data_IF_094741234005
#
_entry.id   IF_094741234005
#
_cell.length_a   1.000
_cell.length_b   1.000
_cell.length_c   1.000
_cell.angle_alpha   90.00
_cell.angle_beta   90.00
_cell.angle_gamma   90.00
#
_symmetry.space_group_name_H-M   'P 1'
#
loop_
_entity.id
_entity.type
_entity.pdbx_description
1 polymer ?
#
# COMPACT_ATOMS: atom_id res chain seq x y z
N UNK A 1 -13.19 -44.41 11.00
CA UNK A 1 -12.92 -43.14 11.52
C UNK A 1 -13.08 -42.16 10.48
N UNK A 2 -14.00 -40.75 11.07
CA UNK A 2 -14.05 -40.16 10.18
C UNK A 2 -12.48 -38.91 10.63
N UNK A 3 -11.51 -38.21 9.95
CA UNK A 3 -10.35 -37.38 10.10
C UNK A 3 -11.54 -36.10 10.50
N UNK A 4 -10.69 -35.86 11.87
CA UNK A 4 -11.40 -34.63 12.50
C UNK A 4 -11.24 -33.40 11.63
N UNK A 5 -12.23 -32.72 11.05
CA UNK A 5 -12.31 -31.12 11.24
C UNK A 5 -11.61 -30.26 11.19
N UNK A 6 -10.75 -29.77 10.81
CA UNK A 6 -9.70 -28.64 11.72
C UNK A 6 -10.58 -27.42 11.87
N UNK A 7 -10.67 -26.94 12.71
CA UNK A 7 -11.86 -26.10 13.24
C UNK A 7 -11.34 -24.55 12.68
N UNK A 8 -10.28 -24.64 12.23
CA UNK A 8 -9.81 -22.94 11.84
C UNK A 8 -9.83 -22.96 10.28
N UNK A 9 -10.49 -23.82 9.77
CA UNK A 9 -10.88 -23.68 7.86
C UNK A 9 -11.74 -22.54 8.05
N UNK A 10 -12.94 -22.52 8.20
CA UNK A 10 -13.61 -21.35 8.19
C UNK A 10 -13.77 -20.26 8.32
N UNK A 11 -13.24 -20.09 9.46
CA UNK A 11 -12.80 -18.66 10.38
C UNK A 11 -11.77 -17.82 9.08
N UNK A 12 -10.74 -18.57 8.93
CA UNK A 12 -9.74 -18.11 7.74
C UNK A 12 -10.17 -17.45 6.48
N UNK A 13 -10.98 -18.49 6.13
CA UNK A 13 -11.92 -18.60 4.58
C UNK A 13 -12.69 -17.14 4.86
N UNK A 14 -12.79 -16.85 6.13
CA UNK A 14 -14.59 -15.82 6.09
C UNK A 14 -13.30 -14.85 6.04
N UNK A 15 -12.51 -14.44 6.92
CA UNK A 15 -11.75 -13.45 6.75
C UNK A 15 -10.76 -13.20 5.39
N UNK A 16 -10.06 -14.06 5.01
CA UNK A 16 -9.94 -14.14 3.19
C UNK A 16 -10.76 -13.76 2.38
N UNK A 17 -12.03 -14.16 2.37
CA UNK A 17 -12.67 -13.71 1.58
C UNK A 17 -13.24 -12.18 1.49
N UNK A 18 -13.58 -11.63 2.79
CA UNK A 18 -13.41 -9.93 3.42
C UNK A 18 -12.63 -9.42 2.37
N UNK A 19 -11.41 -9.91 2.37
CA UNK A 19 -10.09 -9.01 1.68
C UNK A 19 -10.26 -8.95 0.07
N UNK A 20 -10.93 -9.82 -0.70
CA UNK A 20 -10.70 -10.16 -1.73
C UNK A 20 -12.54 -9.67 -2.46
N UNK A 21 -13.58 -9.99 -1.77
CA UNK A 21 -14.83 -8.90 -1.76
C UNK A 21 -15.12 -7.99 -2.16
N UNK A 22 -15.17 -7.45 -3.24
CA UNK A 22 -15.07 -6.04 -3.69
C UNK A 22 -16.86 -5.81 -3.44
N UNK A 23 -17.00 -4.76 -2.58
CA UNK A 23 -18.22 -4.08 -2.50
C UNK A 23 -18.18 -2.53 -2.29
N UNK A 24 -19.61 -2.06 -2.48
CA UNK A 24 -19.74 -0.90 -1.94
C UNK A 24 -18.98 0.05 -0.86
N UNK A 25 -18.79 -0.59 0.22
CA UNK A 25 -18.64 0.20 1.40
C UNK A 25 -17.39 -0.73 1.87
N UNK A 26 -16.56 -1.12 0.93
CA UNK A 26 -15.12 -1.54 1.00
C UNK A 26 -14.08 -0.59 0.80
N UNK A 27 -13.27 -0.07 1.23
CA UNK A 27 -11.96 0.65 1.55
C UNK A 27 -10.71 -0.07 0.41
N UNK A 28 -10.57 0.62 -0.61
CA UNK A 28 -9.15 0.03 -1.69
C UNK A 28 -8.20 -0.20 -1.04
N UNK A 29 -8.16 0.65 0.18
CA UNK A 29 -6.64 0.51 0.73
C UNK A 29 -6.74 -0.26 2.05
N UNK A 30 -7.32 -0.77 2.46
CA UNK A 30 -7.30 -1.67 3.69
C UNK A 30 -6.71 -2.38 4.23
N UNK A 31 -6.17 -2.83 3.10
CA UNK A 31 -5.54 -4.20 3.45
C UNK A 31 -4.17 -3.57 3.61
N UNK A 32 -3.60 -2.55 2.37
CA UNK A 32 -2.60 -1.72 1.95
C UNK A 32 -2.44 -1.33 4.04
N UNK A 33 -3.13 -0.53 4.34
CA UNK A 33 -3.00 0.20 5.44
C UNK A 33 -2.89 -0.57 6.56
N UNK A 34 -3.38 -1.61 7.02
CA UNK A 34 -3.64 -2.59 7.98
C UNK A 34 -2.85 -3.15 8.16
N UNK A 35 -1.51 -3.72 6.58
CA UNK A 35 0.00 -4.08 6.59
C UNK A 35 0.76 -2.93 6.74
N UNK A 36 0.65 -1.25 6.73
CA UNK A 36 1.38 -0.10 6.70
C UNK A 36 1.58 0.22 8.28
N UNK A 37 0.31 -0.26 9.06
CA UNK A 37 0.61 -0.14 10.35
C UNK A 37 1.19 -1.18 11.22
N UNK A 38 1.22 -2.53 11.01
CA UNK A 38 1.76 -3.91 11.27
C UNK A 38 3.30 -4.12 11.06
N UNK A 39 3.67 -3.25 9.65
CA UNK A 39 4.68 -3.02 9.77
C UNK A 39 5.33 -1.82 9.59
N UNK A 40 5.22 -0.88 10.64
CA UNK A 40 5.04 0.40 11.24
C UNK A 40 5.62 1.53 10.31
N UNK A 41 5.26 1.69 9.09
CA UNK A 41 5.12 2.54 8.17
C UNK A 41 4.38 3.65 8.49
N UNK A 42 3.08 3.67 8.87
CA UNK A 42 2.57 4.61 9.41
C UNK A 42 1.37 4.29 10.54
N UNK A 43 0.78 4.52 11.45
CA UNK A 43 -0.66 4.58 12.03
C UNK A 43 -1.50 4.73 11.70
N UNK A 44 -2.47 4.36 11.28
CA UNK A 44 -3.37 4.19 10.90
C UNK A 44 -4.60 3.97 12.12
N UNK A 45 -5.13 5.13 12.47
CA UNK A 45 -6.25 5.06 13.67
C UNK A 45 -7.69 6.09 13.29
N UNK A 46 -8.72 5.81 13.24
CA UNK A 46 -10.01 6.41 12.88
C UNK A 46 -10.30 7.43 14.24
N UNK A 47 -9.25 7.03 15.58
CA UNK A 47 -9.57 7.69 16.96
C UNK A 47 -8.55 8.49 16.98
N UNK A 48 -8.32 9.87 17.43
CA UNK A 48 -7.02 10.47 17.32
C UNK A 48 -6.80 10.70 18.78
N UNK A 49 -7.06 10.27 19.84
CA UNK A 49 -6.84 9.71 21.50
C UNK A 49 -5.92 9.02 21.28
N UNK A 50 -4.96 9.63 22.67
CA UNK A 50 -3.93 8.48 23.28
C UNK A 50 -4.67 7.40 23.53
N UNK A 51 -4.02 6.10 22.91
CA UNK A 51 -4.45 4.96 23.14
C UNK A 51 -3.13 4.27 23.49
N UNK A 52 -3.65 3.29 24.38
CA UNK A 52 -2.07 2.34 24.51
C UNK A 52 -1.88 1.69 23.64
N UNK A 53 -2.50 1.84 22.32
CA UNK A 53 -2.33 1.03 21.39
C UNK A 53 -1.19 1.69 20.60
N UNK A 54 -1.38 3.04 20.38
CA UNK A 54 -0.69 4.00 20.06
C UNK A 54 0.89 4.18 20.69
N UNK A 55 0.79 3.95 21.74
CA UNK A 55 2.17 4.08 22.48
C UNK A 55 2.60 2.71 22.41
N UNK A 56 2.31 1.53 22.37
CA UNK A 56 2.86 0.72 22.06
C UNK A 56 3.71 0.30 20.73
N UNK A 57 2.60 1.28 19.64
CA UNK A 57 3.62 1.23 18.40
C UNK A 57 4.29 2.15 17.96
N UNK A 58 4.03 2.92 19.08
CA UNK A 58 5.18 4.00 19.17
C UNK A 58 6.77 3.14 19.34
N UNK A 59 6.35 2.64 20.37
CA UNK A 59 7.30 1.80 21.29
C UNK A 59 7.65 0.74 20.08
N UNK A 60 7.16 0.39 19.20
CA UNK A 60 7.84 -0.78 18.62
C UNK A 60 8.54 -0.35 17.31
N UNK A 61 8.13 0.97 16.71
CA UNK A 61 8.42 1.85 15.78
C UNK A 61 10.35 2.51 16.34
N UNK A 62 10.73 2.47 17.34
CA UNK A 62 11.69 3.07 18.63
C UNK A 62 12.87 1.31 17.64
N UNK A 63 12.08 0.45 18.43
CA UNK A 63 12.90 -0.39 17.71
C UNK A 63 13.52 -0.48 16.64
N UNK A 64 12.82 -0.14 15.43
CA UNK A 64 13.19 0.21 14.19
C UNK A 64 14.11 0.89 13.66
N UNK A 65 14.12 2.02 14.66
CA UNK A 65 15.20 3.26 14.57
C UNK A 65 16.23 2.51 15.42
N UNK A 66 16.40 2.06 16.43
CA UNK A 66 17.38 1.69 17.30
C UNK A 66 18.16 0.61 16.13
N UNK A 67 17.54 -0.39 15.48
CA UNK A 67 18.29 -1.38 14.29
C UNK A 67 18.94 -0.36 13.47
N UNK A 68 18.60 0.20 12.91
CA UNK A 68 19.37 1.74 12.14
C UNK A 68 20.38 2.06 12.35
N UNK A 69 20.42 2.70 13.74
CA UNK A 69 21.35 3.30 14.40
C UNK A 69 22.76 2.64 14.74
N UNK A 70 21.84 0.83 14.96
CA UNK A 70 23.12 -0.28 15.21
C UNK A 70 23.93 -0.46 14.30
N UNK A 71 22.94 -0.62 12.88
CA UNK A 71 23.86 -0.24 11.56
C UNK A 71 24.83 0.59 11.27
N UNK A 72 24.51 2.50 11.54
CA UNK A 72 25.40 3.32 10.93
C UNK A 72 26.66 2.70 12.30
N UNK A 73 26.45 2.54 13.57
CA UNK A 73 27.47 2.44 14.30
C UNK A 73 28.33 0.89 13.64
N UNK A 74 27.98 -0.07 13.37
CA UNK A 74 28.85 -1.06 12.97
C UNK A 74 29.60 -0.97 11.42
N UNK A 75 29.07 0.26 10.72
CA UNK A 75 29.75 0.57 9.69
C UNK A 75 30.73 1.64 9.77
N UNK A 76 30.37 3.09 11.10
CA UNK A 76 31.64 3.61 11.10
C UNK A 76 32.71 2.65 11.99
N UNK A 77 32.57 1.71 12.62
CA UNK A 77 33.33 0.90 13.48
C UNK A 77 34.07 0.13 12.67
N UNK A 78 33.29 -0.46 11.19
CA UNK A 78 34.36 -0.89 10.56
C UNK A 78 35.31 -0.18 9.74
N UNK A 79 34.92 1.08 9.52
CA UNK A 79 36.12 1.94 8.94
C UNK A 79 36.60 2.43 9.53
N UNK A 80 36.18 3.18 10.87
CA UNK A 80 37.66 3.38 11.69
C UNK A 80 38.72 2.81 11.84
N UNK A 81 38.45 0.99 11.62
CA UNK A 81 39.34 -0.27 12.27
C UNK A 81 40.07 -1.06 10.69
N UNK A 82 39.51 -0.33 9.10
CA UNK A 82 40.38 -0.38 8.05
C UNK A 82 39.63 -1.63 7.63
N UNK A 83 38.97 -2.06 8.63
CA UNK A 83 37.91 -3.23 8.29
C UNK A 83 37.44 -3.74 7.07
N UNK A 84 38.43 -3.75 5.30
CA UNK A 84 37.95 -3.79 4.10
C UNK A 84 37.48 -5.27 3.88
N UNK A 85 36.42 -6.01 4.31
CA UNK A 85 36.19 -7.37 3.69
C UNK A 85 34.63 -7.40 3.15
N UNK A 86 34.28 -8.60 2.81
CA UNK A 86 33.09 -8.80 2.04
C UNK A 86 31.90 -8.51 3.10
N UNK A 87 32.20 -8.45 4.72
CA UNK A 87 31.32 -8.17 5.75
C UNK A 87 30.93 -6.86 5.66
N UNK A 88 32.06 -5.74 5.50
CA UNK A 88 31.60 -4.72 5.36
C UNK A 88 31.12 -4.41 4.16
N UNK A 89 30.77 -4.48 2.44
CA UNK A 89 30.24 -4.86 2.00
C UNK A 89 28.68 -5.00 1.98
N UNK A 90 28.70 -5.97 2.62
CA UNK A 90 27.60 -6.32 3.11
C UNK A 90 26.67 -5.42 4.19
N UNK A 91 27.32 -4.99 4.83
CA UNK A 91 27.07 -4.21 6.50
C UNK A 91 26.47 -2.99 5.43
N UNK A 92 27.25 -2.13 4.66
CA UNK A 92 26.79 -1.10 3.68
C UNK A 92 25.97 -1.46 2.89
N UNK A 93 25.52 -2.30 2.07
CA UNK A 93 24.45 -2.58 1.15
C UNK A 93 23.01 -2.88 2.28
N UNK A 94 23.28 -3.34 3.33
CA UNK A 94 22.27 -3.46 4.49
C UNK A 94 21.73 -1.53 5.29
N UNK A 95 23.34 -1.17 5.42
CA UNK A 95 22.41 0.25 5.51
C UNK A 95 22.01 1.27 4.38
N UNK A 96 22.06 0.78 3.37
CA UNK A 96 21.88 1.52 1.82
C UNK A 96 20.15 0.93 1.89
N UNK A 97 20.05 -0.41 1.81
CA UNK A 97 18.45 -0.61 2.59
C UNK A 97 18.02 -0.11 3.10
N UNK A 98 18.37 -0.08 4.59
CA UNK A 98 17.81 0.62 5.76
C UNK A 98 17.88 2.06 5.58
N UNK A 99 18.70 2.65 4.70
CA UNK A 99 18.89 4.41 4.72
C UNK A 99 17.24 4.46 3.59
N UNK A 100 17.32 3.31 2.72
CA UNK A 100 16.27 4.15 1.81
C UNK A 100 14.85 3.63 2.18
N UNK A 101 14.63 2.54 3.26
CA UNK A 101 13.46 2.30 3.87
C UNK A 101 13.14 3.27 4.73
N UNK A 102 13.99 4.17 5.47
CA UNK A 102 13.83 5.35 6.56
C UNK A 102 13.26 6.34 5.66
N UNK A 103 14.19 7.01 4.72
CA UNK A 103 13.57 7.80 3.86
C UNK A 103 12.42 8.22 3.36
N UNK A 104 11.77 6.34 2.75
CA UNK A 104 10.60 6.31 2.51
C UNK A 104 9.62 6.26 3.42
N UNK A 105 9.94 5.92 4.55
CA UNK A 105 9.11 5.91 5.87
C UNK A 105 8.87 7.42 6.30
N UNK A 106 10.24 8.67 6.13
CA UNK A 106 9.95 10.19 6.81
C UNK A 106 8.54 10.33 5.61
N UNK A 107 9.14 10.37 4.16
CA UNK A 107 8.22 10.73 3.19
C UNK A 107 6.92 10.59 3.52
N UNK A 108 6.19 9.07 3.63
CA UNK A 108 5.09 8.71 3.81
C UNK A 108 4.60 9.32 5.04
N UNK A 109 5.17 9.69 5.67
CA UNK A 109 4.87 10.14 7.65
C UNK A 109 4.16 11.31 7.02
N UNK A 110 5.42 12.41 6.88
CA UNK A 110 5.56 14.16 5.79
C UNK A 110 3.66 14.62 5.29
N UNK A 111 3.96 13.00 3.99
CA UNK A 111 2.59 13.23 3.33
C UNK A 111 1.23 12.65 3.97
N UNK A 112 1.41 12.18 4.78
CA UNK A 112 0.37 11.12 5.48
C UNK A 112 -0.86 11.69 4.56
N UNK A 113 -1.35 12.99 5.86
CA UNK A 113 -2.34 13.54 5.07
C UNK A 113 -2.67 13.51 3.46
N UNK A 114 -1.95 13.80 2.93
CA UNK A 114 -2.16 14.04 1.21
C UNK A 114 -2.36 12.51 1.00
N UNK A 115 -1.60 11.60 1.32
CA UNK A 115 -1.78 10.42 1.17
C UNK A 115 -3.38 10.11 1.48
N UNK A 116 -3.61 9.89 2.82
CA UNK A 116 -5.29 10.05 3.02
C UNK A 116 -6.37 10.67 2.30
N UNK A 117 -6.38 12.00 1.74
CA UNK A 117 -7.31 12.90 1.02
C UNK A 117 -7.52 12.36 -0.51
N UNK A 118 -6.30 11.22 -0.89
CA UNK A 118 -5.98 11.03 -2.45
C UNK A 118 -6.25 9.56 -2.15
N UNK A 119 -6.33 8.48 -0.93
CA UNK A 119 -7.01 7.24 -1.00
C UNK A 119 -8.55 7.56 -0.52
N UNK A 120 -9.21 8.77 -0.39
CA UNK A 120 -10.85 9.17 0.53
C UNK A 120 -11.32 9.25 -1.13
N UNK A 121 -10.50 10.32 -2.09
CA UNK A 121 -11.17 10.54 -3.25
C UNK A 121 -11.59 9.45 -4.13
N UNK A 122 -10.21 8.40 -4.16
CA UNK A 122 -10.05 7.03 -4.93
C UNK A 122 -11.33 6.62 -4.64
N UNK A 123 -11.80 6.14 -2.96
CA UNK A 123 -12.77 5.26 -2.64
C UNK A 123 -14.01 6.01 -2.71
N UNK A 124 -14.45 7.03 -3.57
CA UNK A 124 -15.41 8.08 -3.24
C UNK A 124 -15.60 6.81 -4.93
N UNK A 125 -17.07 6.76 -5.27
CA UNK A 125 -17.50 5.72 -5.90
C UNK A 125 -19.09 6.16 -6.22
N UNK A 126 -19.20 7.76 -6.17
CA UNK A 126 -20.51 8.57 -6.93
C UNK A 126 -20.10 8.50 -7.84
N UNK A 127 -19.01 8.82 -8.61
CA UNK A 127 -19.36 8.88 -10.19
C UNK A 127 -19.20 7.72 -10.70
N UNK A 128 -19.77 7.11 -11.95
CA UNK A 128 -20.58 6.05 -12.58
C UNK A 128 -20.94 5.00 -11.46
N UNK A 129 -21.35 4.91 -10.74
CA UNK A 129 -21.74 4.08 -10.07
C UNK A 129 -22.90 2.95 -10.46
N UNK A 130 -23.87 3.54 -11.26
CA UNK A 130 -24.66 2.75 -12.24
C UNK A 130 -24.34 1.94 -13.31
N UNK A 131 -22.97 2.45 -13.77
CA UNK A 131 -22.23 1.45 -14.76
C UNK A 131 -21.89 0.60 -14.47
N UNK A 132 -22.19 -0.32 -15.22
CA UNK A 132 -21.65 -2.11 -14.92
C UNK A 132 -20.26 -2.21 -15.02
N UNK A 133 -19.89 -1.54 -16.47
CA UNK A 133 -18.56 -1.61 -16.44
C UNK A 133 -17.53 -1.00 -15.44
N UNK A 134 -17.67 0.09 -15.21
CA UNK A 134 -16.84 0.68 -13.92
C UNK A 134 -16.52 0.19 -12.92
N UNK A 135 -17.91 -0.72 -12.35
CA UNK A 135 -18.03 -2.22 -11.15
C UNK A 135 -16.98 -2.82 -11.80
N UNK A 136 -17.06 -3.43 -12.79
CA UNK A 136 -16.34 -4.31 -13.33
C UNK A 136 -14.87 -4.35 -12.89
N UNK A 137 -14.45 -2.88 -13.67
CA UNK A 137 -13.22 -2.97 -14.02
C UNK A 137 -12.55 -1.89 -12.44
N UNK A 138 -13.59 -1.57 -11.30
CA UNK A 138 -13.11 -1.25 -10.16
C UNK A 138 -12.99 -2.60 -9.27
N UNK A 139 -13.82 -3.86 -9.58
CA UNK A 139 -13.42 -4.47 -8.46
C UNK A 139 -12.35 -6.04 -9.18
N UNK A 140 -12.05 -5.61 -10.31
CA UNK A 140 -10.63 -6.55 -10.73
C UNK A 140 -9.47 -5.71 -10.38
N UNK A 141 -9.45 -4.53 -10.47
CA UNK A 141 -8.36 -3.22 -9.84
C UNK A 141 -8.30 -3.76 -8.25
N UNK A 142 -8.99 -4.06 -7.48
CA UNK A 142 -9.32 -3.79 -6.61
C UNK A 142 -9.14 -5.38 -5.96
N UNK A 143 -9.28 -6.70 -7.04
CA UNK A 143 -9.17 -8.01 -6.78
C UNK A 143 -7.39 -8.03 -6.91
N UNK A 144 -7.06 -6.92 -7.88
CA UNK A 144 -5.29 -7.75 -8.31
C UNK A 144 -4.73 -7.09 -7.52
N UNK A 145 -5.02 -5.60 -7.30
CA UNK A 145 -4.00 -4.86 -6.12
C UNK A 145 -3.74 -5.55 -4.90
N UNK A 146 -4.73 -6.06 -4.22
CA UNK A 146 -4.95 -7.14 -2.76
C UNK A 146 -4.54 -8.43 -3.23
N UNK A 147 -4.28 -9.33 -4.31
CA UNK A 147 -3.50 -10.57 -4.36
C UNK A 147 -2.23 -10.30 -4.84
N UNK A 148 -1.90 -9.16 -5.70
CA UNK A 148 -0.73 -8.51 -6.04
C UNK A 148 0.22 -8.48 -4.57
N UNK A 149 -0.26 -7.61 -3.51
CA UNK A 149 -0.04 -6.92 -2.12
C UNK A 149 0.27 -8.25 -1.17
N UNK A 150 -0.50 -9.45 -1.48
CA UNK A 150 -0.45 -10.75 0.13
C UNK A 150 0.88 -11.23 -0.98
N UNK A 151 0.83 -11.79 -2.40
CA UNK A 151 1.60 -12.88 -2.95
C UNK A 151 3.68 -11.62 -2.83
N UNK A 152 3.15 -10.75 -2.68
CA UNK A 152 5.00 -9.86 -2.67
C UNK A 152 5.14 -10.04 -1.21
N UNK A 153 4.05 -9.65 -0.10
CA UNK A 153 4.34 -9.39 1.17
C UNK A 153 4.90 -11.01 1.87
N UNK A 154 4.39 -11.91 1.37
CA UNK A 154 4.67 -13.13 0.88
C UNK A 154 5.94 -13.77 1.08
N UNK A 155 6.08 -13.48 -0.48
CA UNK A 155 7.22 -13.59 -0.71
C UNK A 155 8.65 -12.79 -0.31
N UNK A 156 8.36 -11.82 0.40
CA UNK A 156 9.56 -10.92 0.96
C UNK A 156 9.70 -11.68 2.03
N UNK A 157 8.46 -11.87 3.14
CA UNK A 157 8.32 -12.88 4.33
C UNK A 157 9.43 -14.25 4.04
N UNK A 158 8.97 -14.80 3.19
CA UNK A 158 9.68 -16.13 3.12
C UNK A 158 11.16 -15.96 3.11
N UNK A 159 11.89 -14.92 2.05
CA UNK A 159 12.67 -14.77 1.96
C UNK A 159 13.81 -14.07 3.02
N UNK A 160 12.92 -13.34 3.41
CA UNK A 160 13.62 -12.70 4.59
C UNK A 160 13.52 -13.65 6.16
N UNK A 161 12.61 -14.69 6.04
CA UNK A 161 12.76 -15.81 6.99
C UNK A 161 13.97 -16.92 6.42
N UNK A 162 14.39 -16.98 5.01
CA UNK A 162 15.54 -18.20 4.79
C UNK A 162 16.20 -17.18 4.73
N UNK A 163 16.81 -16.12 5.13
CA UNK A 163 17.80 -14.96 5.02
C UNK A 163 18.39 -14.90 6.96
N UNK A 164 16.67 -14.88 7.81
CA UNK A 164 17.48 -14.81 9.02
C UNK A 164 17.77 -16.53 9.06
N UNK A 165 17.36 -17.47 8.68
CA UNK A 165 18.11 -19.03 9.30
C UNK A 165 19.63 -19.27 8.26
N UNK A 166 19.72 -18.39 7.47
CA UNK A 166 21.00 -18.56 7.24
C UNK A 166 21.94 -17.54 8.07
N UNK A 167 21.41 -16.34 8.22
CA UNK A 167 21.81 -15.32 9.19
C UNK A 167 22.57 -16.07 10.56
N UNK A 168 21.97 -16.66 10.95
CA UNK A 168 21.85 -17.02 12.54
C UNK A 168 23.08 -18.13 12.34
N UNK A 169 23.86 -19.00 11.49
CA UNK A 169 24.18 -20.26 11.48
C UNK A 169 25.84 -19.49 10.51
N UNK A 170 25.35 -18.53 10.05
CA UNK A 170 27.00 -18.04 9.21
C UNK A 170 27.49 -16.72 8.50
N UNK A 171 26.76 -16.10 9.06
CA UNK A 171 27.02 -14.62 8.99
C UNK A 171 27.05 -13.73 9.86
N UNK A 172 28.26 -12.93 10.83
CA UNK A 172 28.27 -12.59 12.10
C UNK A 172 28.16 -11.01 11.88
N UNK A 173 28.31 -10.89 10.63
CA UNK A 173 28.25 -9.31 10.34
C UNK A 173 26.62 -8.60 10.14
N UNK A 174 25.55 -9.98 10.47
CA UNK A 174 24.30 -9.25 10.41
C UNK A 174 23.99 -9.23 12.01
N UNK A 175 24.59 -9.87 12.49
CA UNK A 175 23.83 -9.55 14.44
C UNK A 175 24.43 -8.60 15.08
N UNK A 176 23.35 -8.55 16.25
CA UNK A 176 23.65 -7.54 16.57
C UNK A 176 25.10 -7.48 17.47
N UNK A 177 26.06 -6.59 17.65
CA UNK A 177 27.36 -6.44 17.47
C UNK A 177 27.22 -5.13 18.43
N UNK A 178 28.42 -4.95 19.17
CA UNK A 178 28.90 -4.02 19.65
C UNK A 178 30.72 -4.01 19.79
N UNK A 179 31.33 -3.10 19.00
CA UNK A 179 33.36 -3.12 19.18
C UNK A 179 33.48 -4.35 18.28
N UNK A 180 33.01 -5.31 17.43
CA UNK A 180 33.14 -6.54 16.22
C UNK A 180 32.58 -7.52 17.22
N UNK A 181 32.08 -7.34 18.62
CA UNK A 181 31.24 -8.46 19.23
C UNK A 181 30.30 -8.94 19.28
N UNK A 182 29.63 -10.15 18.81
CA UNK A 182 28.33 -10.50 18.78
C UNK A 182 27.80 -10.21 20.49
N UNK A 183 26.69 -9.07 20.42
CA UNK A 183 26.30 -9.03 22.05
C UNK A 183 24.77 -10.16 21.91
N UNK A 184 24.98 -10.61 23.22
CA UNK A 184 23.68 -11.51 23.76
C UNK A 184 23.37 -12.61 23.13
N UNK A 185 22.45 -13.17 23.51
CA UNK A 185 22.21 -14.95 23.65
C UNK A 185 21.25 -14.95 21.80
N UNK A 186 20.96 -16.41 21.96
CA UNK A 186 20.12 -16.56 20.63
C UNK A 186 19.22 -15.53 20.36
N UNK A 187 18.26 -15.57 20.95
CA UNK A 187 17.25 -14.81 21.43
C UNK A 187 17.22 -13.48 20.71
N UNK A 188 17.91 -12.98 21.40
CA UNK A 188 18.29 -11.10 21.04
C UNK A 188 18.55 -11.49 19.41
N UNK A 189 19.51 -12.13 19.01
CA UNK A 189 20.33 -12.15 17.71
C UNK A 189 18.67 -12.64 16.60
N UNK A 190 17.53 -13.04 17.25
CA UNK A 190 16.51 -13.73 16.34
C UNK A 190 15.57 -12.62 16.37
N UNK A 191 15.16 -11.77 17.36
CA UNK A 191 14.41 -10.42 17.59
C UNK A 191 15.05 -9.40 16.91
N UNK A 192 16.46 -9.04 16.68
CA UNK A 192 17.69 -8.05 16.03
C UNK A 192 17.34 -8.47 14.32
N UNK A 193 17.36 -9.75 13.89
CA UNK A 193 17.40 -10.44 12.76
C UNK A 193 16.02 -10.16 12.12
N UNK A 194 15.06 -10.36 12.85
CA UNK A 194 13.29 -10.21 12.84
C UNK A 194 13.06 -8.44 11.79
N UNK A 195 13.52 -7.78 13.27
CA UNK A 195 13.50 -5.89 13.25
C UNK A 195 14.42 -5.89 11.59
N UNK A 196 15.76 -6.40 11.55
CA UNK A 196 16.53 -6.19 10.57
C UNK A 196 15.48 -6.80 9.29
N UNK A 197 14.91 -7.53 9.00
CA UNK A 197 14.41 -8.24 7.75
C UNK A 197 12.89 -7.30 7.84
N UNK A 198 12.54 -6.82 8.39
CA UNK A 198 11.39 -5.46 8.36
C UNK A 198 11.53 -4.83 7.30
N UNK A 199 12.80 -3.92 7.33
CA UNK A 199 13.03 -2.68 6.39
C UNK A 199 13.12 -3.27 4.94
N UNK A 200 13.30 -4.39 4.99
CA UNK A 200 12.82 -4.69 3.77
C UNK A 200 11.04 -5.04 3.39
N UNK A 201 10.18 -5.27 4.08
CA UNK A 201 9.21 -5.16 4.01
C UNK A 201 8.75 -3.48 3.82
N UNK A 202 8.88 -2.85 4.90
CA UNK A 202 8.85 -1.09 4.85
C UNK A 202 9.05 -0.49 3.70
N UNK A 203 10.45 -0.75 3.03
CA UNK A 203 10.96 -0.46 1.50
C UNK A 203 9.83 -0.91 0.59
N UNK A 204 9.45 -1.90 0.56
CA UNK A 204 8.13 -2.91 -0.28
C UNK A 204 6.96 -2.08 -0.60
N UNK A 205 6.79 -1.80 0.93
CA UNK A 205 5.19 -1.68 1.11
C UNK A 205 4.93 -0.26 1.27
N UNK A 206 6.15 0.19 0.72
CA UNK A 206 5.91 1.96 0.38
C UNK A 206 5.82 2.04 -1.02
N UNK A 207 6.08 1.73 -1.73
CA UNK A 207 6.66 1.51 -3.40
C UNK A 207 5.33 0.53 -3.57
N UNK A 208 4.75 -0.47 -3.01
CA UNK A 208 3.06 -0.84 -3.56
C UNK A 208 2.35 0.35 -3.24
N UNK A 209 2.05 0.63 -1.94
CA UNK A 209 1.84 2.10 -1.38
C UNK A 209 1.34 3.03 -3.08
N UNK A 210 2.33 3.33 -3.20
CA UNK A 210 2.41 4.40 -4.16
C UNK A 210 1.92 3.71 -6.07
N UNK A 211 2.37 2.42 -6.24
CA UNK A 211 1.79 1.75 -6.69
C UNK A 211 0.27 1.43 -7.23
N UNK A 212 -0.38 1.36 -6.34
CA UNK A 212 -1.59 1.09 -5.90
C UNK A 212 -2.80 2.33 -5.86
N UNK A 213 -1.59 4.04 -5.30
CA UNK A 213 -2.19 4.95 -5.46
C UNK A 213 -2.17 5.30 -7.20
N UNK A 214 -1.26 5.08 -7.91
CA UNK A 214 -1.28 5.61 -9.24
C UNK A 214 -2.38 4.79 -10.05
N UNK A 215 -2.25 3.06 -9.94
CA UNK A 215 -3.51 2.40 -10.18
C UNK A 215 -4.76 3.15 -10.42
N UNK A 216 -4.91 3.54 -9.52
CA UNK A 216 -6.51 3.97 -8.96
C UNK A 216 -7.08 5.19 -9.90
N UNK A 217 -5.63 6.31 -9.63
CA UNK A 217 -5.79 7.13 -10.26
C UNK A 217 -5.95 6.61 -12.19
N UNK A 218 -4.97 5.81 -12.72
CA UNK A 218 -5.26 5.92 -14.36
C UNK A 218 -6.46 5.07 -14.69
N UNK A 219 -6.91 4.34 -13.55
CA UNK A 219 -8.38 3.73 -13.90
C UNK A 219 -9.48 4.91 -13.57
N UNK A 220 -9.98 5.47 -12.27
CA UNK A 220 -10.76 7.01 -12.58
C UNK A 220 -10.03 7.69 -13.72
N UNK A 221 -9.07 7.74 -14.78
CA UNK A 221 -8.89 8.55 -16.21
C UNK A 221 -9.66 8.06 -17.17
N UNK A 222 -9.20 6.17 -16.56
CA UNK A 222 -10.14 5.69 -17.80
C UNK A 222 -11.60 6.04 -17.80
N UNK A 223 -12.00 6.04 -16.82
CA UNK A 223 -13.60 5.91 -16.45
C UNK A 223 -13.94 7.42 -16.84
N UNK A 224 -13.45 8.76 -16.87
CA UNK A 224 -13.62 9.26 -17.56
C UNK A 224 -13.45 9.80 -18.53
N UNK A 225 -12.08 9.07 -19.18
CA UNK A 225 -12.45 9.01 -20.37
C UNK A 225 -13.21 8.25 -21.39
N UNK A 226 -13.53 7.24 -21.19
CA UNK A 226 -14.30 6.41 -21.16
C UNK A 226 -16.28 7.53 -21.27
N UNK A 227 -16.61 8.22 -20.39
CA UNK A 227 -17.46 8.32 -19.71
C UNK A 227 -18.18 9.79 -21.00
N UNK A 228 -16.68 10.75 -21.38
CA UNK A 228 -17.04 11.24 -23.10
C UNK A 228 -17.16 10.90 -24.10
N UNK A 229 -16.40 9.64 -24.08
CA UNK A 229 -17.16 8.78 -25.67
C UNK A 229 -19.02 8.21 -25.04
N UNK A 230 -18.82 7.90 -24.28
CA UNK A 230 -20.42 7.82 -24.46
C UNK A 230 -21.08 8.92 -24.56
N UNK A 231 -20.59 10.09 -24.26
CA UNK A 231 -21.89 11.18 -23.90
C UNK A 231 -21.32 11.39 -25.80
N UNK A 232 -20.43 11.29 -26.49
CA UNK A 232 -20.52 11.41 -27.48
C UNK A 232 -21.39 11.02 -28.66
N UNK A 233 -21.07 9.19 -28.28
CA UNK A 233 -21.93 8.27 -28.79
C UNK A 233 -23.15 8.85 -28.53
N UNK A 234 -24.19 8.86 -27.79
CA UNK A 234 -25.30 9.56 -27.58
C UNK A 234 -25.73 11.06 -28.20
N UNK A 235 -24.60 12.11 -28.23
CA UNK A 235 -25.10 13.05 -29.06
C UNK A 235 -25.44 12.93 -30.38
N UNK A 236 -24.22 11.50 -30.83
CA UNK A 236 -24.49 11.46 -33.06
C UNK A 236 -25.99 10.56 -32.72
N UNK A 237 -26.44 9.94 -31.86
CA UNK A 237 -27.36 9.25 -31.63
C UNK A 237 -28.99 10.04 -31.63
N UNK A 238 -28.50 10.95 -30.33
CA UNK A 238 -29.47 11.89 -30.25
C UNK A 238 -29.69 12.79 -31.85
N UNK A 239 -28.69 13.40 -32.18
CA UNK A 239 -29.42 14.40 -32.82
C UNK A 239 -29.66 14.05 -34.04
N UNK A 240 -29.82 12.66 -34.50
CA UNK A 240 -30.43 11.92 -35.45
C UNK A 240 -32.10 11.70 -35.50
N UNK A 241 -32.44 12.04 -33.82
CA UNK A 241 -33.86 12.04 -33.19
C UNK A 241 -34.26 13.47 -33.36
N UNK A 242 -33.05 14.18 -32.99
CA UNK A 242 -33.50 15.76 -33.00
C UNK A 242 -33.87 16.36 -34.12
N UNK A 243 -33.59 15.67 -35.59
CA UNK A 243 -34.20 15.93 -36.68
C UNK A 243 -35.24 15.85 -37.14
N UNK A 244 -36.22 15.18 -36.21
CA UNK A 244 -37.26 14.31 -35.90
C UNK A 244 -38.38 14.78 -34.98
N UNK A 245 -37.89 15.85 -33.83
CA UNK A 245 -38.53 15.90 -33.26
C UNK A 245 -39.19 17.77 -33.06
N UNK A 246 -40.18 17.99 -32.36
CA UNK A 246 -40.64 19.26 -32.46
C UNK A 246 -40.07 19.87 -31.50
N UNK A 247 -40.30 21.37 -31.57
CA UNK A 247 -39.00 22.48 -30.73
C UNK A 247 -39.32 22.29 -29.26
N UNK A 248 -40.71 21.61 -28.91
CA UNK A 248 -40.77 21.81 -27.22
C UNK A 248 -39.37 21.23 -26.40
N UNK A 249 -39.19 19.88 -27.23
CA UNK A 249 -38.71 19.07 -26.89
C UNK A 249 -36.83 19.11 -26.47
N UNK A 250 -36.27 20.25 -27.26
CA UNK A 250 -34.68 20.60 -27.42
C UNK A 250 -34.19 21.31 -26.71
N UNK A 251 -34.91 22.02 -25.66
CA UNK A 251 -34.31 22.95 -24.54
C UNK A 251 -34.04 21.87 -23.58
N UNK A 252 -35.24 21.02 -23.34
CA UNK A 252 -35.20 19.90 -22.50
C UNK A 252 -33.68 18.73 -22.61
N UNK A 253 -33.33 18.67 -23.41
CA UNK A 253 -32.52 18.24 -24.28
C UNK A 253 -31.13 18.86 -23.65
N UNK A 254 -30.83 20.18 -24.23
CA UNK A 254 -30.05 20.89 -23.90
C UNK A 254 -29.89 21.18 -22.65
N UNK A 255 -30.37 21.52 -21.95
CA UNK A 255 -30.09 21.01 -20.60
C UNK A 255 -29.73 20.39 -19.42
N UNK A 256 -30.26 18.77 -20.16
CA UNK A 256 -29.86 17.64 -19.75
C UNK A 256 -28.44 17.28 -19.89
N UNK A 257 -28.13 17.56 -21.36
CA UNK A 257 -26.86 17.40 -22.29
C UNK A 257 -25.60 18.46 -20.91
N UNK A 258 -25.84 19.49 -21.11
CA UNK A 258 -24.96 20.63 -20.45
C UNK A 258 -25.03 20.39 -18.98
N UNK A 259 -25.75 19.80 -17.77
CA UNK A 259 -26.09 19.17 -16.43
C UNK A 259 -24.60 17.99 -16.76
N UNK A 260 -25.10 16.76 -17.41
CA UNK A 260 -24.07 16.08 -17.80
C UNK A 260 -22.80 16.65 -18.27
N UNK A 261 -22.33 16.94 -19.27
CA UNK A 261 -21.01 17.71 -19.47
C UNK A 261 -20.69 18.60 -18.38
N UNK A 262 -21.34 19.51 -17.59
CA UNK A 262 -20.63 19.83 -16.40
C UNK A 262 -20.18 19.05 -14.98
N UNK A 263 -21.20 17.96 -15.18
CA UNK A 263 -20.35 17.04 -14.10
C UNK A 263 -19.85 16.35 -14.23
N UNK A 264 -19.18 15.95 -15.69
CA UNK A 264 -18.20 14.96 -16.04
C UNK A 264 -16.59 16.23 -16.29
N UNK A 265 -17.18 17.61 -16.68
CA UNK A 265 -15.80 18.70 -16.29
C UNK A 265 -15.39 18.90 -15.12
N UNK A 266 -16.73 18.85 -14.24
CA UNK A 266 -16.37 19.11 -12.91
C UNK A 266 -15.85 17.57 -12.19
N UNK A 267 -15.44 16.42 -12.47
CA UNK A 267 -14.97 15.44 -11.98
C UNK A 267 -13.49 15.54 -12.30
N UNK A 268 -13.42 16.01 -13.73
CA UNK A 268 -12.14 16.12 -14.63
C UNK A 268 -10.79 17.11 -13.70
N UNK A 269 -11.71 18.22 -13.34
CA UNK A 269 -11.54 19.46 -12.48
C UNK A 269 -10.92 18.62 -11.66
N UNK A 270 -11.79 18.05 -10.23
CA UNK A 270 -11.07 17.42 -9.50
C UNK A 270 -10.09 16.67 -9.32
N UNK A 271 -10.01 15.74 -10.55
CA UNK A 271 -8.91 14.75 -10.74
C UNK A 271 -7.54 15.41 -11.17
N UNK A 272 -7.43 16.61 -11.57
CA UNK A 272 -6.16 17.74 -11.49
C UNK A 272 -5.79 18.33 -10.48
N UNK A 273 -6.60 18.46 -9.39
CA UNK A 273 -6.39 19.42 -7.89
C UNK A 273 -5.81 18.40 -7.19
#
# INVERSE_FOLDING_TARGET
>A
MRPERILGKPLLRKYWNKFFTFTDTVDYFNLLNTFGTVFALHYHSEHPRWSFRKLSWTVYRTFYLLSYLSYCYKAYWMFSNWEYSTASANVLGALGLCSGALLRLILVELNYPTIRKLQAFLNDRTYLNEDRWAWDQRSKLYRYNNRFLVVLITAITVESLCFLARLLLTRPEFMFQYNGRVLGGPAVQIVYGMVTACWGIVYVLSFIGFYMLLAGFRLEMQLLARSFQQLEEKLVLDHAKLCTMEDLDEWAYWDKLQAELTARIKRHVVLLE
#
